data_IF_001694929604
#
_entry.id   IF_001694929604
#
_cell.length_a   1.000
_cell.length_b   1.000
_cell.length_c   1.000
_cell.angle_alpha   90.00
_cell.angle_beta   90.00
_cell.angle_gamma   90.00
#
_symmetry.space_group_name_H-M   'P 1'
#
loop_
_entity.id
_entity.type
_entity.pdbx_description
1 polymer ?
#
# COMPACT_ATOMS: atom_id res chain seq x y z
N UNK A 1 -25.12 -13.23 20.52
CA UNK A 1 -25.53 -12.04 20.50
C UNK A 1 -23.81 -11.32 21.74
N UNK A 2 -23.55 -11.55 21.96
CA UNK A 2 -22.48 -11.39 22.71
C UNK A 2 -21.16 -11.84 21.74
N UNK A 3 -21.19 -12.78 21.68
CA UNK A 3 -19.98 -13.59 20.86
C UNK A 3 -20.18 -12.97 19.47
N UNK A 4 -20.92 -12.65 18.65
CA UNK A 4 -20.76 -12.15 17.07
C UNK A 4 -20.36 -10.67 17.61
N UNK A 5 -20.87 -9.87 18.35
CA UNK A 5 -20.60 -8.34 18.52
C UNK A 5 -19.25 -8.84 18.73
N UNK A 6 -18.30 -9.30 19.82
CA UNK A 6 -17.07 -9.06 20.00
C UNK A 6 -16.11 -9.43 18.98
N UNK A 7 -16.49 -10.83 18.33
CA UNK A 7 -16.16 -10.92 16.82
C UNK A 7 -15.74 -9.68 15.85
N UNK A 8 -17.15 -9.31 15.67
CA UNK A 8 -17.05 -8.05 15.17
C UNK A 8 -15.72 -6.75 15.26
N UNK A 9 -15.97 -6.53 16.71
CA UNK A 9 -15.43 -5.57 17.03
C UNK A 9 -13.87 -5.80 17.16
N UNK A 10 -13.38 -6.89 17.43
CA UNK A 10 -11.96 -7.90 17.33
C UNK A 10 -11.21 -7.64 15.63
N UNK A 11 -12.53 -7.67 14.63
CA UNK A 11 -12.01 -7.88 12.97
C UNK A 11 -11.93 -6.38 12.83
N UNK A 12 -12.91 -5.62 12.97
CA UNK A 12 -12.55 -4.18 12.80
C UNK A 12 -11.23 -3.35 13.36
N UNK A 13 -11.09 -4.02 14.41
CA UNK A 13 -9.44 -3.59 15.00
C UNK A 13 -8.14 -3.85 14.32
N UNK A 14 -8.50 -4.96 13.89
CA UNK A 14 -7.17 -5.79 13.45
C UNK A 14 -7.34 -4.69 11.81
N UNK A 15 -7.92 -4.55 10.85
CA UNK A 15 -8.30 -4.12 10.25
C UNK A 15 -7.88 -2.93 9.95
N UNK A 16 -8.37 -2.37 11.34
CA UNK A 16 -7.74 -1.23 11.32
C UNK A 16 -6.06 -0.32 11.52
N UNK A 17 -5.92 -1.52 12.41
CA UNK A 17 -4.22 -1.66 12.58
C UNK A 17 -3.62 -1.94 11.38
N UNK A 18 -3.82 -2.91 11.08
CA UNK A 18 -3.58 -3.23 9.37
C UNK A 18 -3.73 -2.35 8.22
N UNK A 19 -5.06 -1.69 8.12
CA UNK A 19 -4.69 -0.29 7.37
C UNK A 19 -3.69 1.04 7.79
N UNK A 20 -3.85 1.46 9.30
CA UNK A 20 -2.32 2.09 9.27
C UNK A 20 -1.29 1.85 9.18
N UNK A 21 -0.93 0.44 9.04
CA UNK A 21 0.70 -0.33 9.18
C UNK A 21 0.51 0.16 7.06
N UNK A 22 -0.44 -0.19 6.16
CA UNK A 22 -0.13 -0.55 4.92
C UNK A 22 -0.55 1.25 4.10
N UNK A 23 -0.55 2.48 5.42
CA UNK A 23 -0.61 3.38 4.63
C UNK A 23 1.32 4.24 5.13
N UNK A 24 1.84 3.26 5.98
CA UNK A 24 3.35 3.31 6.18
C UNK A 24 3.99 2.51 5.44
N UNK A 25 3.65 1.41 5.06
CA UNK A 25 4.93 0.28 4.42
C UNK A 25 4.63 0.60 3.02
N UNK A 26 2.96 0.76 2.21
CA UNK A 26 3.10 0.85 1.03
C UNK A 26 4.29 2.21 0.32
N UNK A 27 4.37 3.24 0.68
CA UNK A 27 5.20 4.60 0.39
C UNK A 27 6.34 4.25 0.77
N UNK A 28 6.40 3.56 1.94
CA UNK A 28 8.10 3.31 1.91
C UNK A 28 8.70 1.62 1.24
N UNK A 29 7.75 0.85 0.67
CA UNK A 29 8.17 -0.06 -0.22
C UNK A 29 8.70 0.33 -1.59
N UNK A 30 7.35 1.33 -2.15
CA UNK A 30 7.98 2.28 -3.00
C UNK A 30 9.03 3.08 -3.78
N UNK A 31 9.37 4.04 -2.19
CA UNK A 31 10.90 4.61 -2.33
C UNK A 31 11.63 3.73 -2.38
N UNK A 32 12.42 2.17 -1.60
CA UNK A 32 13.17 1.90 -2.13
C UNK A 32 13.06 1.29 -3.49
N UNK A 33 11.64 1.00 -4.15
CA UNK A 33 11.67 -0.01 -5.28
C UNK A 33 11.98 1.52 -6.11
N UNK A 34 12.03 2.70 -6.27
CA UNK A 34 12.16 3.97 -7.29
C UNK A 34 14.00 3.99 -6.99
N UNK A 35 14.14 4.24 -6.00
CA UNK A 35 15.83 4.81 -5.67
C UNK A 35 16.60 3.62 -6.13
N UNK A 36 16.37 2.09 -6.01
CA UNK A 36 16.55 1.04 -6.75
C UNK A 36 16.77 1.34 -8.04
N UNK A 37 15.99 1.09 -8.64
CA UNK A 37 15.49 1.42 -9.85
C UNK A 37 16.27 2.66 -10.71
N UNK A 38 16.30 3.75 -10.28
CA UNK A 38 17.28 4.93 -10.03
C UNK A 38 18.67 4.56 -10.32
N UNK A 39 18.90 3.90 -9.03
CA UNK A 39 20.56 3.83 -8.43
C UNK A 39 20.79 2.89 -10.31
N UNK A 40 19.86 1.69 -10.55
CA UNK A 40 20.29 0.92 -11.84
C UNK A 40 20.27 1.76 -13.27
N UNK A 41 19.16 2.20 -13.04
CA UNK A 41 19.20 2.94 -14.83
C UNK A 41 20.17 4.36 -14.86
N UNK A 42 20.86 4.39 -13.71
CA UNK A 42 22.42 5.18 -13.76
C UNK A 42 23.67 4.15 -14.26
N UNK A 43 23.76 3.16 -14.15
CA UNK A 43 24.25 1.86 -14.40
C UNK A 43 24.25 0.76 -15.54
N UNK A 44 23.02 1.29 -15.98
CA UNK A 44 22.47 0.88 -16.80
C UNK A 44 22.77 1.36 -18.41
N UNK A 45 22.76 0.83 -19.37
CA UNK A 45 22.96 0.84 -21.13
C UNK A 45 21.75 1.51 -21.38
N UNK A 46 22.16 2.39 -22.50
CA UNK A 46 20.92 2.59 -22.91
C UNK A 46 19.15 1.97 -23.25
N UNK A 47 19.36 0.83 -23.49
CA UNK A 47 18.82 -0.12 -24.01
C UNK A 47 17.97 -0.95 -22.83
N UNK A 48 18.53 -0.82 -21.17
CA UNK A 48 18.53 -1.12 -20.68
C UNK A 48 17.69 -0.23 -19.39
N UNK A 49 17.84 1.24 -19.46
CA UNK A 49 17.02 2.48 -19.02
C UNK A 49 15.53 2.55 -19.05
N UNK A 50 14.99 1.76 -20.60
CA UNK A 50 13.90 1.98 -21.12
C UNK A 50 13.02 0.60 -20.09
N UNK A 51 13.42 0.17 -19.86
CA UNK A 51 12.86 -1.51 -18.78
C UNK A 51 12.81 -1.04 -17.20
N UNK A 52 13.44 0.03 -17.01
CA UNK A 52 13.69 0.60 -15.16
C UNK A 52 12.77 1.68 -15.38
N UNK A 53 12.66 2.20 -16.71
CA UNK A 53 11.60 3.52 -16.74
C UNK A 53 10.61 3.03 -16.53
N UNK A 54 9.95 1.85 -17.32
CA UNK A 54 8.80 0.83 -16.79
C UNK A 54 8.82 0.49 -15.98
N UNK A 55 9.22 -0.33 -14.91
CA UNK A 55 9.10 -1.11 -13.73
C UNK A 55 8.83 0.56 -12.81
N UNK A 56 9.72 1.92 -13.12
CA UNK A 56 9.53 2.87 -11.91
C UNK A 56 7.95 3.03 -12.15
N UNK A 57 7.03 3.30 -13.60
CA UNK A 57 5.68 3.73 -13.82
C UNK A 57 4.82 2.61 -12.83
N UNK A 58 5.23 1.31 -13.72
CA UNK A 58 4.55 0.23 -12.92
C UNK A 58 4.20 -0.29 -11.53
N UNK A 59 5.57 0.16 -10.87
CA UNK A 59 5.25 0.65 -9.15
C UNK A 59 4.78 1.66 -8.30
N UNK A 60 4.81 3.03 -9.32
CA UNK A 60 3.99 3.68 -8.97
C UNK A 60 1.90 3.50 -9.34
N UNK A 61 2.15 3.35 -10.29
CA UNK A 61 0.60 2.66 -10.51
C UNK A 61 0.16 1.15 -9.33
N UNK A 62 0.98 0.57 -9.14
CA UNK A 62 0.57 -0.07 -8.36
C UNK A 62 0.84 0.45 -6.49
N UNK A 63 1.13 1.50 -6.50
CA UNK A 63 1.25 2.50 -5.18
C UNK A 63 0.34 3.01 -5.06
N UNK A 64 -0.75 3.50 -6.49
CA UNK A 64 -1.63 4.19 -6.72
C UNK A 64 -2.86 3.21 -6.25
N UNK A 65 -3.34 2.22 -6.97
CA UNK A 65 -3.95 1.04 -6.80
C UNK A 65 -4.41 1.02 -5.00
N UNK A 66 -2.39 0.65 -4.25
CA UNK A 66 -3.09 -0.16 -2.99
C UNK A 66 -3.37 1.41 -2.57
N UNK A 67 -2.82 2.42 -2.24
CA UNK A 67 -3.48 3.21 -1.48
C UNK A 67 -5.33 3.75 -1.50
N UNK A 68 -5.54 3.33 -2.96
CA UNK A 68 -6.85 3.75 -3.46
C UNK A 68 -7.90 2.27 -2.59
N UNK A 69 -7.02 1.55 -2.53
CA UNK A 69 -7.55 0.18 -1.80
C UNK A 69 -7.90 0.07 -0.28
N UNK A 70 -6.57 0.68 0.38
CA UNK A 70 -6.68 1.40 1.32
C UNK A 70 -7.72 2.26 1.92
N UNK A 71 -8.03 2.79 1.09
CA UNK A 71 -8.78 4.53 1.69
C UNK A 71 -9.88 4.10 1.23
N UNK A 72 -10.38 3.13 0.60
CA UNK A 72 -11.66 2.63 0.69
C UNK A 72 -12.09 1.82 1.74
N UNK A 73 -11.01 0.75 2.04
CA UNK A 73 -11.39 -0.05 3.38
C UNK A 73 -11.31 1.14 4.59
N UNK A 74 -10.30 1.85 4.56
CA UNK A 74 -10.67 2.94 5.46
C UNK A 74 -12.09 4.04 5.92
N UNK A 75 -12.79 3.96 4.45
CA UNK A 75 -13.81 4.31 4.50
C UNK A 75 -14.79 3.56 4.98
N UNK A 76 -14.87 2.40 4.68
CA UNK A 76 -15.45 1.39 5.05
C UNK A 76 -15.43 1.16 6.42
N UNK A 77 -14.71 0.94 7.01
CA UNK A 77 -13.99 0.90 8.78
C UNK A 77 -14.51 2.04 9.55
N UNK A 78 -14.91 3.73 8.89
CA UNK A 78 -15.30 4.50 9.23
C UNK A 78 -16.59 4.59 9.61
N UNK A 79 -17.84 3.77 8.73
CA UNK A 79 -18.97 3.66 9.04
C UNK A 79 -19.28 2.46 9.99
N UNK A 80 -17.93 1.70 10.66
CA UNK A 80 -18.49 0.71 11.86
C UNK A 80 -17.70 1.65 12.94
N UNK A 81 -18.22 2.55 13.77
CA UNK A 81 -17.84 3.15 14.98
C UNK A 81 -17.26 2.09 15.73
N UNK A 82 -15.82 2.36 15.90
CA UNK A 82 -15.60 1.34 17.14
C UNK A 82 -15.84 1.89 18.07
N UNK A 83 -17.17 1.40 18.94
CA UNK A 83 -17.30 1.55 20.62
C UNK A 83 -16.63 1.43 21.33
#
# INVERSE_FOLDING_TARGET
MLTEFVWVTGLVKLLTDASVALYFILPGLALVIIVWNVVKRLQADDHEKIKYKENMKTTLLYLVIGMTINGFITMLLSYFPSS
#
